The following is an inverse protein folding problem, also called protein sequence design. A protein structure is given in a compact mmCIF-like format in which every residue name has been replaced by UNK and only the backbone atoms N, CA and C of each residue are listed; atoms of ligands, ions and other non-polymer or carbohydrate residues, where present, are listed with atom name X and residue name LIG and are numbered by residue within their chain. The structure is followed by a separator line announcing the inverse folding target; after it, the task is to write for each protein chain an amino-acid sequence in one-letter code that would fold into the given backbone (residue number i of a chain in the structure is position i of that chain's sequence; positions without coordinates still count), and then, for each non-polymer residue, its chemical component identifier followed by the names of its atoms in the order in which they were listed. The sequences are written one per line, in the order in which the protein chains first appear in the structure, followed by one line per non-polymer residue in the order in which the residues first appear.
data_IF_902310571466
#
_entry.id   IF_902310571466
#
_cell.length_a   1.000
_cell.length_b   1.000
_cell.length_c   1.000
_cell.angle_alpha   90.00
_cell.angle_beta   90.00
_cell.angle_gamma   90.00
#
_symmetry.space_group_name_H-M   'P 1'
#
loop_
_entity.id
_entity.type
_entity.pdbx_description
1 polymer ?
#
# COMPACT_ATOMS: atom_id res chain seq x y z
N UNK A 1 -16.02 -39.74 -11.87
CA UNK A 1 -16.21 -38.76 -10.69
C UNK A 1 -16.94 -39.32 -9.44
N UNK A 2 -15.88 -38.93 -8.68
CA UNK A 2 -16.18 -39.66 -7.38
C UNK A 2 -17.46 -38.76 -6.42
N UNK A 3 -18.78 -39.07 -6.05
CA UNK A 3 -19.34 -38.34 -4.96
C UNK A 3 -18.21 -37.55 -3.98
N UNK A 4 -18.49 -36.79 -4.10
CA UNK A 4 -17.83 -35.56 -2.89
C UNK A 4 -18.58 -36.33 -1.86
N UNK A 5 -17.70 -36.52 -0.04
CA UNK A 5 -18.30 -36.48 0.61
C UNK A 5 -19.12 -35.86 1.10
N UNK A 6 -20.57 -35.21 1.71
CA UNK A 6 -20.94 -34.01 2.48
C UNK A 6 -19.64 -33.96 3.26
N UNK A 7 -19.75 -32.54 3.17
CA UNK A 7 -19.05 -31.80 4.32
C UNK A 7 -19.81 -31.71 5.83
N UNK A 8 -18.90 -31.58 6.48
CA UNK A 8 -19.32 -32.28 8.32
C UNK A 8 -20.00 -30.30 8.31
N UNK A 9 -20.89 -30.22 8.98
CA UNK A 9 -21.96 -29.32 9.52
C UNK A 9 -21.87 -28.91 10.79
N UNK A 10 -21.61 -27.64 11.31
CA UNK A 10 -22.10 -27.10 12.80
C UNK A 10 -22.98 -28.31 13.18
N UNK A 11 -23.79 -28.07 12.50
CA UNK A 11 -25.25 -29.50 12.94
C UNK A 11 -24.66 -30.44 13.84
N UNK A 12 -23.82 -31.10 12.81
CA UNK A 12 -23.14 -32.50 12.82
C UNK A 12 -22.10 -32.34 14.44
N UNK A 13 -21.29 -31.49 14.47
CA UNK A 13 -20.45 -31.08 15.31
C UNK A 13 -21.95 -30.76 16.99
N UNK A 14 -22.80 -30.13 16.76
CA UNK A 14 -23.52 -30.06 17.54
C UNK A 14 -24.05 -30.80 18.29
N UNK A 15 -24.98 -32.26 17.47
CA UNK A 15 -25.37 -33.85 17.62
C UNK A 15 -24.22 -33.95 18.30
N UNK A 16 -22.83 -34.19 17.93
CA UNK A 16 -21.97 -35.27 18.42
C UNK A 16 -21.46 -34.30 19.63
N UNK A 17 -21.78 -33.39 20.43
CA UNK A 17 -21.34 -32.11 21.56
C UNK A 17 -22.37 -32.94 22.45
N UNK A 18 -23.83 -32.91 21.79
CA UNK A 18 -25.17 -33.13 22.63
C UNK A 18 -25.24 -31.35 23.34
N UNK A 19 -24.72 -30.12 22.30
CA UNK A 19 -25.50 -28.95 22.43
C UNK A 19 -26.10 -28.25 21.58
N UNK A 20 -26.52 -27.14 21.72
CA UNK A 20 -27.16 -26.37 20.82
C UNK A 20 -26.05 -25.97 19.36
N UNK A 21 -26.19 -25.67 18.34
CA UNK A 21 -25.70 -24.85 17.62
C UNK A 21 -25.02 -23.55 17.61
N UNK A 22 -25.97 -23.21 18.37
CA UNK A 22 -26.04 -21.70 18.67
C UNK A 22 -24.58 -21.44 20.33
N UNK A 23 -24.42 -22.91 20.68
CA UNK A 23 -23.65 -23.13 21.91
C UNK A 23 -22.09 -23.04 20.60
N UNK A 24 -22.28 -24.30 19.57
CA UNK A 24 -21.16 -24.73 18.95
C UNK A 24 -20.71 -23.12 18.52
N UNK A 25 -21.56 -23.09 17.75
CA UNK A 25 -21.01 -21.39 17.26
C UNK A 25 -20.21 -20.04 18.19
N UNK A 26 -20.77 -20.20 19.27
CA UNK A 26 -20.42 -19.47 20.70
C UNK A 26 -19.02 -19.99 21.09
N UNK A 27 -18.77 -21.64 21.06
CA UNK A 27 -17.91 -22.13 21.46
C UNK A 27 -16.20 -22.04 20.11
N UNK A 28 -16.96 -22.14 18.87
CA UNK A 28 -15.63 -21.92 18.04
C UNK A 28 -15.46 -20.24 17.42
N UNK A 29 -16.13 -19.12 17.99
CA UNK A 29 -16.04 -18.39 17.90
C UNK A 29 -15.00 -17.27 18.55
N UNK A 30 -15.04 -17.86 19.74
CA UNK A 30 -14.58 -17.14 21.01
C UNK A 30 -15.24 -16.52 21.79
N UNK A 31 -16.51 -15.59 21.32
CA UNK A 31 -17.45 -14.76 21.42
C UNK A 31 -18.15 -15.21 22.70
N UNK A 32 -18.92 -14.98 23.58
CA UNK A 32 -19.85 -15.15 24.35
C UNK A 32 -19.38 -16.02 25.57
N UNK A 33 -20.28 -15.86 26.88
CA UNK A 33 -20.48 -16.84 27.69
C UNK A 33 -20.64 -18.20 27.62
N UNK A 34 -19.63 -19.14 27.70
CA UNK A 34 -20.41 -20.61 27.48
C UNK A 34 -19.14 -21.48 28.84
N UNK A 35 -19.98 -22.16 29.37
CA UNK A 35 -19.02 -23.05 30.48
C UNK A 35 -17.93 -23.87 30.07
N UNK A 36 -16.65 -23.73 30.49
CA UNK A 36 -15.34 -24.84 30.25
C UNK A 36 -15.74 -25.99 29.61
N UNK A 37 -16.76 -26.92 30.46
CA UNK A 37 -16.79 -27.92 30.17
C UNK A 37 -17.94 -27.95 28.45
N UNK A 38 -18.72 -27.25 28.15
CA UNK A 38 -19.44 -27.22 26.84
C UNK A 38 -18.25 -26.83 25.50
N UNK A 39 -17.36 -26.12 26.18
CA UNK A 39 -16.08 -25.84 24.93
C UNK A 39 -15.41 -27.01 25.03
N UNK A 40 -15.03 -27.29 25.71
CA UNK A 40 -13.93 -28.75 25.60
C UNK A 40 -14.88 -29.69 24.93
N UNK A 41 -15.98 -30.06 25.35
CA UNK A 41 -16.98 -31.31 24.77
C UNK A 41 -16.84 -30.56 23.11
N UNK A 42 -17.06 -29.56 22.47
CA UNK A 42 -17.67 -29.06 21.26
C UNK A 42 -15.85 -28.95 20.30
N UNK A 43 -14.96 -28.57 21.29
CA UNK A 43 -13.43 -28.52 20.58
C UNK A 43 -13.04 -29.88 20.31
N UNK A 44 -13.59 -30.90 21.15
CA UNK A 44 -13.32 -32.54 20.91
C UNK A 44 -14.40 -32.79 19.58
N UNK A 45 -15.31 -32.86 19.78
CA UNK A 45 -16.25 -33.68 18.56
C UNK A 45 -16.18 -32.41 17.22
N UNK A 46 -15.55 -31.36 17.11
CA UNK A 46 -14.92 -30.81 15.79
C UNK A 46 -13.76 -31.72 15.76
N UNK A 47 -12.57 -31.63 16.53
CA UNK A 47 -11.62 -32.45 15.88
C UNK A 47 -11.69 -33.77 15.36
N UNK A 48 -12.41 -34.80 16.40
CA UNK A 48 -13.07 -35.91 15.90
C UNK A 48 -13.94 -36.00 14.41
N UNK A 49 -14.65 -34.97 14.02
CA UNK A 49 -15.16 -35.19 12.63
C UNK A 49 -14.74 -34.24 11.64
N UNK A 50 -13.49 -33.93 12.27
CA UNK A 50 -12.47 -32.63 11.05
C UNK A 50 -13.73 -31.55 10.74
N UNK A 51 -14.40 -31.11 11.33
CA UNK A 51 -14.75 -29.96 10.97
C UNK A 51 -14.10 -28.18 11.43
N UNK A 52 -13.58 -27.75 10.21
CA UNK A 52 -13.73 -26.35 10.12
C UNK A 52 -14.18 -25.72 9.87
N UNK A 53 -14.25 -24.79 10.57
CA UNK A 53 -15.13 -23.76 10.67
C UNK A 53 -15.23 -22.63 9.07
N UNK A 54 -16.55 -22.45 8.63
CA UNK A 54 -16.48 -21.99 7.20
C UNK A 54 -16.66 -20.45 7.70
N UNK A 55 -15.65 -19.52 7.48
CA UNK A 55 -15.74 -18.61 7.89
C UNK A 55 -16.44 -17.31 6.76
N UNK A 56 -16.53 -18.22 5.37
CA UNK A 56 -17.76 -17.66 4.58
C UNK A 56 -18.62 -17.39 4.73
N UNK A 57 -19.10 -18.54 5.45
CA UNK A 57 -20.57 -19.46 5.93
C UNK A 57 -21.01 -18.57 6.99
N UNK A 58 -20.40 -17.87 8.10
CA UNK A 58 -20.48 -17.08 8.89
C UNK A 58 -20.36 -15.87 8.93
N UNK A 59 -19.71 -15.35 7.86
CA UNK A 59 -19.79 -13.70 7.15
C UNK A 59 -21.06 -13.70 6.89
N UNK A 60 -22.06 -14.47 5.97
CA UNK A 60 -23.55 -14.24 5.76
C UNK A 60 -24.00 -13.74 6.86
N UNK A 61 -23.83 -14.34 8.18
CA UNK A 61 -25.03 -13.63 9.39
C UNK A 61 -24.37 -12.63 9.71
N UNK A 62 -23.42 -12.21 9.84
CA UNK A 62 -22.55 -11.19 10.23
C UNK A 62 -22.81 -9.56 9.40
N UNK A 63 -23.22 -10.05 8.07
CA UNK A 63 -22.85 -9.15 7.29
C UNK A 63 -21.56 -8.26 7.51
N UNK A 64 -20.16 -9.06 7.45
CA UNK A 64 -19.16 -8.55 7.36
C UNK A 64 -17.99 -10.35 7.46
N UNK A 65 -17.14 -10.17 6.40
CA UNK A 65 -16.03 -10.97 6.56
C UNK A 65 -15.28 -10.58 7.35
N UNK A 66 -14.05 -11.83 7.41
CA UNK A 66 -12.99 -11.56 8.18
C UNK A 66 -11.72 -11.38 7.27
N UNK A 67 -12.30 -10.71 6.16
CA UNK A 67 -11.38 -10.12 4.72
C UNK A 67 -10.68 -8.37 4.52
N UNK A 68 -9.42 -8.51 4.29
CA UNK A 68 -9.33 -7.01 4.45
C UNK A 68 -8.77 -7.11 2.82
N UNK A 69 -9.60 -6.11 2.06
CA UNK A 69 -9.14 -6.37 0.44
C UNK A 69 -7.77 -5.49 0.65
N UNK A 70 -6.82 -5.56 -0.31
CA UNK A 70 -5.56 -4.73 -0.56
C UNK A 70 -5.36 -4.79 -2.01
N UNK A 71 -5.42 -3.29 -2.34
CA UNK A 71 -5.26 -3.12 -3.67
C UNK A 71 -3.45 -2.48 -3.83
N UNK A 72 -2.76 -3.03 -5.10
CA UNK A 72 -1.33 -2.97 -5.07
C UNK A 72 -0.92 -2.53 -6.79
N UNK A 73 -0.30 -1.90 -6.74
CA UNK A 73 0.44 -2.35 -8.50
C UNK A 73 2.00 -2.42 -8.17
N UNK A 74 2.50 -3.17 -9.29
CA UNK A 74 3.64 -2.96 -9.45
C UNK A 74 4.81 -3.46 -7.92
N UNK A 75 4.18 -4.57 -7.74
CA UNK A 75 4.62 -5.12 -6.95
C UNK A 75 6.32 -5.65 -6.26
N UNK A 76 6.47 -5.45 -7.67
CA UNK A 76 8.33 -5.92 -8.31
C UNK A 76 9.00 -4.56 -7.76
N UNK A 77 8.03 -3.60 -7.21
CA UNK A 77 8.60 -1.78 -6.57
C UNK A 77 9.08 -2.71 -5.25
N UNK A 78 10.56 -2.38 -4.34
CA UNK A 78 10.96 -2.90 -3.66
C UNK A 78 10.34 -2.01 -2.29
N UNK A 79 9.42 -0.63 -2.70
CA UNK A 79 8.94 -0.25 -2.06
C UNK A 79 7.44 -0.38 -1.09
N UNK A 80 6.96 -0.48 -2.59
CA UNK A 80 5.43 -1.54 -2.77
C UNK A 80 5.52 -2.76 -2.05
N UNK A 81 6.35 -3.84 -2.05
CA UNK A 81 6.76 -5.12 -1.55
C UNK A 81 6.90 -4.94 -0.18
N UNK A 82 7.74 -4.45 0.44
CA UNK A 82 8.00 -3.72 1.73
C UNK A 82 6.53 -3.49 2.56
N UNK A 83 6.44 -2.13 2.10
CA UNK A 83 4.80 -2.34 2.76
C UNK A 83 3.81 -3.26 2.45
N UNK A 84 3.39 -3.87 1.31
CA UNK A 84 2.48 -4.82 1.16
C UNK A 84 3.19 -6.39 2.34
N UNK A 85 4.34 -6.48 2.79
CA UNK A 85 4.42 -7.20 3.64
C UNK A 85 4.07 -6.70 4.99
N UNK A 86 5.06 -5.60 5.23
CA UNK A 86 3.85 -5.11 6.55
C UNK A 86 2.47 -5.21 6.47
N UNK A 87 1.69 -4.85 5.63
CA UNK A 87 0.34 -4.75 5.70
C UNK A 87 0.15 -5.86 5.99
N UNK A 88 0.25 -7.15 5.48
CA UNK A 88 -0.18 -8.88 5.45
C UNK A 88 -0.25 -9.00 6.93
N UNK A 89 1.22 -8.87 7.18
CA UNK A 89 1.56 -8.72 8.84
C UNK A 89 0.81 -8.62 9.72
N UNK A 90 0.82 -7.19 9.47
CA UNK A 90 -0.38 -6.82 10.79
C UNK A 90 -1.84 -6.72 10.33
N UNK A 91 -2.51 -7.33 9.20
CA UNK A 91 -3.77 -7.86 8.82
C UNK A 91 -4.00 -9.29 9.52
N UNK A 92 -2.75 -10.03 9.58
CA UNK A 92 -2.79 -11.29 10.32
C UNK A 92 -2.46 -11.32 11.40
N UNK A 93 -2.00 -10.00 12.35
CA UNK A 93 -1.64 -10.08 13.94
C UNK A 93 -3.01 -9.66 14.30
N UNK A 94 -4.05 -8.81 13.21
CA UNK A 94 -5.09 -8.83 13.59
C UNK A 94 -6.66 -9.70 13.64
N UNK A 95 -6.38 -10.74 13.28
CA UNK A 95 -6.98 -11.78 13.04
C UNK A 95 -7.63 -11.64 11.43
N UNK A 96 -7.44 -10.81 10.77
CA UNK A 96 -7.97 -10.62 9.65
C UNK A 96 -7.00 -11.43 8.55
N UNK A 97 -7.72 -11.63 7.09
CA UNK A 97 -7.54 -12.61 6.08
C UNK A 97 -6.94 -11.60 4.94
N UNK A 98 -5.99 -11.06 4.15
CA UNK A 98 -6.04 -10.11 3.00
C UNK A 98 -6.19 -11.14 1.66
N UNK A 99 -7.17 -10.25 1.02
CA UNK A 99 -7.28 -10.34 -0.40
C UNK A 99 -6.59 -9.51 -1.28
N UNK A 100 -5.75 -9.80 -1.61
CA UNK A 100 -4.64 -9.16 -2.61
C UNK A 100 -4.98 -9.13 -4.01
N UNK A 101 -4.99 -7.96 -4.74
CA UNK A 101 -5.39 -7.87 -6.31
C UNK A 101 -4.33 -6.80 -6.65
N UNK A 102 -3.64 -7.14 -7.47
CA UNK A 102 -2.40 -6.31 -7.98
C UNK A 102 -2.88 -5.65 -9.37
N UNK A 103 -3.05 -3.96 -9.57
CA UNK A 103 -3.70 -3.52 -10.90
C UNK A 103 -2.99 -2.79 -11.59
N UNK A 104 -3.28 -3.07 -12.74
CA UNK A 104 -1.84 -2.27 -13.89
C UNK A 104 -2.78 -1.26 -14.88
N UNK A 105 -4.49 -0.62 -14.27
CA UNK A 105 -5.16 0.20 -15.06
C UNK A 105 -6.23 0.59 -14.12
N UNK A 106 -6.89 1.54 -14.14
CA UNK A 106 -7.82 2.44 -13.20
C UNK A 106 -8.59 1.79 -13.87
N UNK A 107 -9.29 1.15 -14.76
CA UNK A 107 -10.25 0.02 -15.27
C UNK A 107 -10.15 -1.43 -14.17
N UNK A 108 -9.41 -1.24 -13.84
CA UNK A 108 -8.60 -2.81 -13.06
C UNK A 108 -9.11 -2.30 -11.56
N UNK A 109 -8.63 -1.18 -10.90
CA UNK A 109 -9.44 -0.58 -10.01
C UNK A 109 -10.61 -0.62 -9.51
N UNK A 110 -11.51 -0.20 -10.34
CA UNK A 110 -12.95 -0.21 -10.54
C UNK A 110 -13.39 -1.55 -10.71
N UNK A 111 -13.03 -2.40 -10.95
CA UNK A 111 -13.36 -3.77 -11.30
C UNK A 111 -13.12 -4.75 -10.10
N UNK A 112 -12.06 -4.40 -9.40
CA UNK A 112 -11.42 -4.91 -7.99
C UNK A 112 -12.17 -4.55 -6.91
N UNK A 113 -12.62 -2.99 -6.47
CA UNK A 113 -13.73 -2.85 -5.61
C UNK A 113 -14.92 -3.42 -5.94
N UNK A 114 -15.37 -3.21 -7.38
CA UNK A 114 -16.66 -4.56 -7.03
C UNK A 114 -16.97 -5.81 -6.69
N UNK A 115 -15.47 -5.57 -6.79
CA UNK A 115 -15.33 -7.75 -6.74
C UNK A 115 -15.33 -7.94 -5.20
N UNK A 116 -14.36 -7.08 -4.76
CA UNK A 116 -14.40 -6.94 -2.97
C UNK A 116 -15.71 -6.43 -2.43
N UNK A 117 -16.53 -5.37 -2.56
CA UNK A 117 -17.56 -5.35 -2.31
C UNK A 117 -18.66 -7.11 -2.18
N UNK A 118 -18.74 -7.18 -3.25
CA UNK A 118 -19.36 -9.07 -3.24
C UNK A 118 -18.69 -10.19 -2.30
N UNK A 119 -17.14 -10.00 -2.62
CA UNK A 119 -16.85 -10.51 -0.96
C UNK A 119 -16.92 -10.28 0.12
N UNK A 120 -17.83 -9.21 0.13
CA UNK A 120 -18.15 -8.40 1.45
C UNK A 120 -17.02 -8.05 2.44
N UNK A 121 -15.79 -7.48 2.14
CA UNK A 121 -14.87 -7.14 2.53
C UNK A 121 -14.87 -6.28 3.55
N UNK A 122 -14.34 -6.18 4.83
CA UNK A 122 -14.37 -5.44 6.25
C UNK A 122 -13.89 -3.94 6.20
N UNK A 123 -13.17 -4.00 5.18
CA UNK A 123 -12.09 -2.75 4.77
C UNK A 123 -11.46 -3.13 3.57
N UNK A 124 -11.04 -1.71 3.10
CA UNK A 124 -10.05 -1.55 1.93
C UNK A 124 -8.77 -0.91 1.54
N UNK A 125 -7.95 -1.09 1.66
CA UNK A 125 -6.63 -0.41 1.49
C UNK A 125 -6.05 -0.38 -0.20
N UNK A 126 -6.23 0.77 -0.28
CA UNK A 126 -5.20 1.52 -1.72
C UNK A 126 -4.14 1.70 -1.43
N UNK A 127 -2.86 1.29 -1.82
CA UNK A 127 -1.59 1.78 -2.09
C UNK A 127 -1.48 2.69 -3.76
N UNK A 128 -2.16 2.22 -4.82
CA UNK A 128 -2.10 2.62 -5.86
C UNK A 128 -3.18 2.88 -6.52
N UNK A 129 -3.33 3.83 -7.71
CA UNK A 129 -4.17 4.28 -8.81
C UNK A 129 -5.00 5.18 -7.76
N UNK A 130 -5.84 5.89 -7.99
CA UNK A 130 -6.72 6.78 -7.96
C UNK A 130 -8.35 6.52 -8.18
N UNK A 131 -9.06 5.89 -7.00
CA UNK A 131 -10.15 5.02 -6.87
C UNK A 131 -10.82 6.05 -7.70
N UNK A 132 -12.34 5.88 -8.54
CA UNK A 132 -13.21 6.36 -8.80
C UNK A 132 -14.14 6.86 -7.91
N UNK A 133 -14.50 8.33 -7.30
CA UNK A 133 -15.26 8.77 -6.35
C UNK A 133 -16.39 8.21 -6.14
N UNK A 134 -17.35 8.01 -7.45
CA UNK A 134 -18.48 7.17 -7.49
C UNK A 134 -18.38 5.72 -6.71
N UNK A 135 -17.21 5.19 -7.01
CA UNK A 135 -17.24 3.27 -6.12
C UNK A 135 -16.63 3.79 -5.14
N UNK A 136 -16.11 4.54 -4.43
CA UNK A 136 -15.68 4.90 -3.30
C UNK A 136 -16.58 4.87 -2.00
N UNK A 137 -18.00 5.97 -2.90
CA UNK A 137 -18.84 6.22 -2.20
C UNK A 137 -19.88 5.33 -2.26
N UNK A 138 -19.58 4.43 -3.09
CA UNK A 138 -20.66 2.81 -3.18
C UNK A 138 -20.07 1.65 -1.68
N UNK A 139 -18.84 1.85 -1.62
CA UNK A 139 -18.49 1.39 -0.50
C UNK A 139 -18.53 1.80 0.40
N UNK A 140 -18.55 3.42 0.43
CA UNK A 140 -18.71 4.12 2.05
C UNK A 140 -20.06 3.79 2.57
N UNK A 141 -21.47 3.77 1.29
CA UNK A 141 -22.98 3.44 1.37
C UNK A 141 -22.70 1.64 2.18
N UNK A 142 -22.03 0.83 1.25
CA UNK A 142 -22.15 -0.62 2.40
C UNK A 142 -21.60 -0.70 3.65
N UNK A 143 -20.80 0.95 3.88
CA UNK A 143 -20.25 0.20 5.38
C UNK A 143 -18.79 -0.03 5.12
N UNK A 144 -18.09 -0.61 4.21
CA UNK A 144 -16.97 -0.57 3.77
C UNK A 144 -16.08 -0.13 3.68
N UNK A 145 -14.88 0.72 4.93
CA UNK A 145 -14.33 1.94 4.92
C UNK A 145 -12.84 1.41 4.20
N UNK A 146 -12.79 3.01 3.41
CA UNK A 146 -11.33 2.87 2.34
C UNK A 146 -10.49 3.57 2.81
N UNK A 147 -9.13 3.03 2.91
CA UNK A 147 -8.14 4.07 3.21
C UNK A 147 -6.84 3.98 2.09
N UNK A 148 -6.17 5.27 1.92
CA UNK A 148 -5.47 5.61 0.63
C UNK A 148 -4.47 5.87 1.08
N UNK A 149 -2.80 5.16 0.75
CA UNK A 149 -1.84 5.44 1.07
C UNK A 149 -1.38 6.23 -0.29
N UNK A 150 -0.58 7.05 0.28
CA UNK A 150 0.07 8.02 -0.46
C UNK A 150 -0.61 8.81 -1.36
N UNK A 151 -2.03 8.99 -1.11
CA UNK A 151 -2.98 9.47 -2.17
C UNK A 151 -3.43 10.62 -1.93
N UNK A 152 -3.72 11.37 -2.72
CA UNK A 152 -4.33 12.96 -2.75
C UNK A 152 -5.81 12.49 -1.70
N UNK A 153 -6.11 13.71 -0.91
CA UNK A 153 -7.37 13.35 0.17
C UNK A 153 -8.27 14.44 -0.09
N UNK A 154 -8.96 13.84 -1.21
CA UNK A 154 -9.61 14.05 -1.98
C UNK A 154 -11.18 14.11 -1.83
N UNK A 155 -11.73 12.63 -1.13
CA UNK A 155 -13.15 11.91 -1.59
C UNK A 155 -13.32 11.92 0.32
N UNK A 156 -14.50 12.38 0.76
CA UNK A 156 -15.09 12.41 1.69
C UNK A 156 -15.07 10.71 2.35
N UNK A 157 -14.82 10.77 3.56
CA UNK A 157 -15.31 9.39 4.04
C UNK A 157 -13.85 8.37 3.79
N UNK A 158 -12.63 8.74 3.50
CA UNK A 158 -11.66 7.82 3.27
C UNK A 158 -10.96 8.38 4.04
N UNK A 159 -10.28 7.26 4.68
CA UNK A 159 -9.08 7.80 5.36
C UNK A 159 -7.41 7.61 4.40
N UNK A 160 -6.94 8.39 4.79
CA UNK A 160 -5.66 8.74 4.16
C UNK A 160 -4.60 8.23 5.00
N UNK A 161 -3.15 7.80 4.64
CA UNK A 161 -2.39 7.64 5.28
C UNK A 161 -1.15 8.47 4.52
N UNK A 162 -0.26 9.11 4.53
CA UNK A 162 0.84 9.79 3.55
C UNK A 162 2.02 9.78 4.13
N UNK A 163 3.31 10.07 4.05
CA UNK A 163 4.16 10.51 4.40
C UNK A 163 4.43 11.75 4.38
N UNK A 164 5.06 12.43 5.63
CA UNK A 164 5.31 13.82 5.12
C UNK A 164 6.32 14.49 3.75
N UNK A 165 5.67 14.47 2.52
CA UNK A 165 6.77 14.85 1.61
C UNK A 165 6.89 16.28 1.99
N UNK A 166 6.81 16.70 2.48
CA UNK A 166 7.12 18.50 2.92
C UNK A 166 8.35 18.37 3.87
N UNK A 167 8.20 17.98 4.78
CA UNK A 167 9.31 17.47 5.97
C UNK A 167 10.53 17.25 4.88
N UNK A 168 10.26 15.83 4.20
CA UNK A 168 10.87 15.21 3.95
C UNK A 168 11.93 15.85 2.81
N UNK A 169 10.88 16.69 2.13
CA UNK A 169 11.69 17.53 1.01
C UNK A 169 12.47 18.58 1.35
N UNK A 170 12.20 19.57 2.63
CA UNK A 170 12.94 20.21 3.57
C UNK A 170 14.14 19.80 3.95
N UNK A 171 14.51 18.91 4.45
CA UNK A 171 15.33 18.01 4.99
C UNK A 171 16.33 17.74 3.88
N UNK A 172 15.77 17.13 2.51
CA UNK A 172 16.59 16.95 1.27
C UNK A 172 17.20 18.66 0.89
N UNK A 173 16.82 19.89 0.82
CA UNK A 173 17.21 20.61 0.28
C UNK A 173 18.39 21.31 1.40
N UNK A 174 18.15 20.90 2.73
CA UNK A 174 18.48 21.17 4.18
C UNK A 174 20.20 20.27 3.42
N UNK A 175 19.85 18.89 3.45
CA UNK A 175 21.20 18.20 2.77
C UNK A 175 22.61 18.96 1.74
N UNK A 176 21.29 18.90 0.78
CA UNK A 176 22.27 19.65 -0.66
C UNK A 176 22.88 20.76 -0.43
N UNK A 177 22.12 21.99 0.44
CA UNK A 177 22.93 23.31 0.88
C UNK A 177 23.87 22.91 1.63
N UNK A 178 24.15 22.01 2.69
CA UNK A 178 25.12 21.78 3.36
C UNK A 178 26.46 21.06 3.09
N UNK A 179 25.97 20.39 1.72
CA UNK A 179 26.99 19.73 1.00
C UNK A 179 27.56 20.69 -0.08
N UNK A 180 27.55 22.41 0.13
CA UNK A 180 27.69 23.16 -0.57
C UNK A 180 27.16 23.42 -1.81
N UNK A 181 26.33 22.49 -2.19
CA UNK A 181 25.49 22.53 -3.65
C UNK A 181 24.95 23.89 -4.17
N UNK A 182 25.04 24.37 -5.21
CA UNK A 182 24.35 25.56 -5.51
C UNK A 182 23.64 25.32 -6.67
N UNK A 183 23.84 24.24 -7.73
CA UNK A 183 23.18 23.66 -8.74
C UNK A 183 22.35 22.47 -8.17
N UNK A 184 20.79 22.87 -8.45
CA UNK A 184 20.15 21.70 -7.89
C UNK A 184 19.27 20.75 -8.96
N UNK A 185 18.87 19.54 -8.78
CA UNK A 185 18.24 18.71 -9.98
C UNK A 185 16.72 18.44 -9.08
N UNK A 186 15.92 18.61 -9.55
CA UNK A 186 14.57 17.83 -8.78
C UNK A 186 14.28 16.47 -10.61
N UNK A 187 14.66 15.14 -9.91
CA UNK A 187 14.19 13.98 -10.63
C UNK A 187 13.14 13.53 -10.23
N UNK A 188 11.86 13.43 -11.60
CA UNK A 188 11.22 12.32 -11.26
C UNK A 188 10.36 11.83 -12.47
N UNK A 189 9.58 10.19 -13.09
CA UNK A 189 9.19 10.60 -13.87
C UNK A 189 7.93 10.95 -14.29
N UNK A 190 7.54 10.96 -15.19
CA UNK A 190 6.40 11.45 -16.47
C UNK A 190 5.36 10.52 -17.09
N UNK A 191 4.16 10.35 -16.59
CA UNK A 191 2.88 11.15 -16.10
C UNK A 191 3.71 11.11 -14.23
N UNK A 192 3.73 11.82 -13.56
CA UNK A 192 4.03 11.59 -11.81
C UNK A 192 3.04 11.43 -11.38
N UNK A 193 3.08 10.95 -10.15
CA UNK A 193 2.06 10.30 -9.06
C UNK A 193 1.86 12.07 -8.32
N UNK A 194 1.09 11.98 -7.53
CA UNK A 194 0.18 12.68 -6.51
C UNK A 194 1.60 13.28 -5.45
N UNK A 195 2.18 11.69 -4.61
CA UNK A 195 3.39 12.27 -3.39
C UNK A 195 4.45 12.71 -4.33
N UNK A 196 5.26 12.16 -6.23
CA UNK A 196 5.95 13.17 -6.54
C UNK A 196 5.84 14.25 -6.78
N UNK A 197 4.68 14.57 -7.03
CA UNK A 197 4.48 16.24 -7.27
C UNK A 197 4.77 17.06 -5.92
N UNK A 198 4.04 16.14 -4.69
CA UNK A 198 3.88 16.66 -3.67
C UNK A 198 5.46 17.32 -2.97
N UNK A 199 6.45 16.48 -3.46
CA UNK A 199 7.69 16.41 -3.24
C UNK A 199 8.38 17.15 -3.76
N UNK A 200 8.18 17.41 -4.86
CA UNK A 200 9.08 18.24 -6.35
C UNK A 200 8.43 19.98 -5.53
N UNK A 201 7.23 20.27 -5.51
CA UNK A 201 6.75 21.32 -5.03
C UNK A 201 7.32 21.67 -3.95
N UNK A 202 7.65 20.50 -2.70
CA UNK A 202 8.13 21.31 -1.27
C UNK A 202 9.26 21.60 -1.54
N UNK A 203 9.96 20.73 -2.87
CA UNK A 203 11.60 20.93 -2.44
C UNK A 203 11.79 22.41 -3.10
N UNK A 204 11.24 22.66 -4.31
CA UNK A 204 11.15 24.32 -4.74
C UNK A 204 11.54 25.15 -3.93
N UNK A 205 9.50 24.68 -3.08
CA UNK A 205 9.65 25.69 -2.16
C UNK A 205 10.65 26.16 -0.90
N UNK A 206 10.96 24.53 -0.31
CA UNK A 206 12.03 24.36 0.56
C UNK A 206 13.31 25.65 -0.03
N UNK A 207 14.07 25.48 -1.41
CA UNK A 207 14.93 26.33 -1.65
C UNK A 207 14.88 27.50 -1.58
N UNK A 208 13.82 28.22 -2.09
CA UNK A 208 13.20 29.32 -2.51
C UNK A 208 13.56 29.81 -1.08
N UNK A 209 12.52 29.16 -0.12
CA UNK A 209 13.18 29.96 1.27
C UNK A 209 13.95 30.15 2.26
N UNK A 210 15.10 29.15 1.37
CA UNK A 210 16.23 29.18 1.76
C UNK A 210 17.47 30.09 0.96
N UNK A 211 16.49 31.24 -0.07
CA UNK A 211 17.56 32.48 -0.33
C UNK A 211 17.83 31.58 -2.04
N UNK A 212 17.21 30.51 -2.70
CA UNK A 212 17.94 30.15 -3.86
C UNK A 212 16.79 30.57 -4.51
N UNK A 213 17.31 31.36 -5.89
CA UNK A 213 16.71 31.54 -7.27
C UNK A 213 16.90 30.33 -7.34
N UNK A 214 15.37 30.27 -7.81
CA UNK A 214 14.87 28.65 -8.12
C UNK A 214 14.51 28.63 -9.75
N UNK A 215 14.28 29.32 -10.14
CA UNK A 215 14.35 29.47 -11.40
C UNK A 215 15.68 29.42 -12.30
N UNK A 216 16.23 30.19 -11.73
CA UNK A 216 18.13 30.04 -12.34
C UNK A 216 19.02 28.54 -11.79
N UNK A 217 18.65 27.92 -10.65
CA UNK A 217 19.15 26.83 -9.86
C UNK A 217 19.15 25.65 -10.09
N UNK A 218 17.39 25.58 -9.69
CA UNK A 218 16.66 24.18 -9.65
C UNK A 218 16.42 23.97 -11.31
N UNK A 219 17.07 22.54 -11.96
CA UNK A 219 16.67 21.92 -12.90
C UNK A 219 15.32 20.94 -12.74
N UNK A 220 14.55 20.74 -13.71
CA UNK A 220 13.21 20.10 -13.50
C UNK A 220 13.90 18.94 -14.42
N UNK A 221 14.05 17.87 -14.05
CA UNK A 221 14.25 16.47 -14.74
C UNK A 221 13.21 15.53 -15.19
N UNK A 222 12.29 15.78 -16.24
CA UNK A 222 11.54 14.69 -16.07
C UNK A 222 11.90 13.52 -16.99
N UNK A 223 11.85 11.98 -16.80
CA UNK A 223 12.07 10.70 -17.66
C UNK A 223 10.74 10.33 -17.75
N UNK A 224 10.62 9.26 -19.46
CA UNK A 224 9.68 8.51 -19.55
C UNK A 224 9.42 7.43 -19.00
N UNK A 225 10.91 6.42 -18.43
CA UNK A 225 10.72 5.34 -18.11
C UNK A 225 10.67 5.66 -16.47
N UNK A 226 10.55 4.47 -15.72
CA UNK A 226 10.23 4.17 -14.41
C UNK A 226 11.65 3.37 -13.54
N UNK A 227 11.78 3.59 -12.31
CA UNK A 227 12.87 3.09 -11.60
C UNK A 227 14.20 3.48 -12.15
N UNK A 228 14.95 2.26 -12.00
CA UNK A 228 16.26 2.43 -12.36
C UNK A 228 16.46 2.64 -13.60
N UNK A 229 15.72 2.47 -14.79
CA UNK A 229 16.17 3.20 -16.36
C UNK A 229 15.74 4.42 -16.38
N UNK A 230 14.83 4.98 -16.05
CA UNK A 230 14.39 6.13 -15.85
C UNK A 230 15.30 7.27 -14.98
N UNK A 231 16.11 6.80 -14.07
CA UNK A 231 17.71 7.25 -14.05
C UNK A 231 18.79 7.49 -15.05
N UNK A 232 18.93 6.40 -15.28
CA UNK A 232 19.43 6.51 -16.14
C UNK A 232 19.65 7.21 -17.47
N UNK A 233 18.45 6.97 -17.55
CA UNK A 233 17.81 8.04 -18.79
C UNK A 233 18.11 9.67 -18.48
N UNK A 234 17.63 10.00 -17.51
CA UNK A 234 17.76 11.04 -17.00
C UNK A 234 19.38 12.01 -16.72
N UNK A 235 20.30 10.79 -16.17
CA UNK A 235 21.80 11.43 -16.33
C UNK A 235 22.49 11.28 -17.91
N UNK A 236 21.61 10.84 -18.48
CA UNK A 236 22.55 10.83 -19.75
C UNK A 236 22.03 12.25 -20.06
N UNK A 237 20.99 13.10 -19.64
CA UNK A 237 20.73 14.22 -20.28
C UNK A 237 21.06 15.34 -19.22
N UNK A 238 21.10 15.13 -18.03
CA UNK A 238 21.71 16.39 -17.24
C UNK A 238 23.04 16.89 -17.37
N UNK A 239 22.49 17.96 -17.21
CA UNK A 239 23.38 19.27 -17.18
C UNK A 239 24.95 18.99 -16.38
N UNK A 240 26.13 18.97 -16.95
CA UNK A 240 27.34 19.11 -15.97
C UNK A 240 27.67 19.96 -14.97
N UNK A 241 27.03 20.92 -15.14
CA UNK A 241 26.77 22.32 -13.74
C UNK A 241 25.33 21.64 -12.62
N UNK A 242 24.73 20.42 -12.80
CA UNK A 242 24.16 20.13 -11.91
C UNK A 242 25.07 19.42 -10.96
N UNK A 243 24.96 19.99 -9.18
CA UNK A 243 25.67 19.65 -8.14
C UNK A 243 25.60 18.67 -7.58
N UNK A 244 24.17 18.99 -7.22
CA UNK A 244 23.19 18.45 -6.08
C UNK A 244 21.62 17.64 -7.07
N UNK A 245 21.03 16.60 -6.75
CA UNK A 245 20.03 15.97 -7.27
C UNK A 245 18.91 15.39 -5.91
N UNK A 246 17.39 15.96 -5.96
CA UNK A 246 17.03 15.37 -5.00
C UNK A 246 15.59 14.26 -6.16
N UNK A 247 15.64 12.92 -5.87
CA UNK A 247 15.13 11.69 -6.87
C UNK A 247 13.56 11.92 -6.00
N UNK A 248 12.67 11.80 -7.14
CA UNK A 248 11.17 10.88 -6.12
C UNK A 248 11.30 9.75 -5.42
N UNK A 249 12.00 8.97 -5.96
CA UNK A 249 12.30 7.37 -5.25
C UNK A 249 13.67 7.07 -5.39
N UNK A 250 14.28 5.64 -4.64
CA UNK A 250 15.63 5.75 -4.60
C UNK A 250 15.73 4.57 -5.82
N UNK A 251 14.75 4.53 -6.37
CA UNK A 251 15.03 3.55 -7.83
C UNK A 251 15.89 4.17 -8.58
N UNK A 252 14.96 5.52 -8.97
CA UNK A 252 15.55 6.89 -9.99
C UNK A 252 16.97 7.26 -9.27
N UNK A 253 17.62 7.32 -8.42
CA UNK A 253 18.48 8.14 -7.33
C UNK A 253 19.73 7.55 -7.75
N UNK A 254 19.52 5.74 -7.36
CA UNK A 254 20.66 4.07 -7.79
C UNK A 254 20.59 4.88 -9.39
N UNK A 255 19.72 4.46 -10.59
CA UNK A 255 19.73 4.45 -11.75
C UNK A 255 20.39 6.13 -11.93
N UNK A 256 20.38 6.95 -11.90
CA UNK A 256 20.67 8.08 -12.11
C UNK A 256 22.46 8.37 -11.71
N UNK A 257 22.34 7.94 -10.30
CA UNK A 257 24.16 7.97 -9.78
C UNK A 257 24.60 6.81 -10.54
N UNK A 258 24.58 5.83 -11.07
CA UNK A 258 25.14 4.61 -12.03
C UNK A 258 25.02 5.28 -13.14
N UNK A 259 24.12 6.17 -13.69
CA UNK A 259 24.53 7.25 -15.33
C UNK A 259 25.41 8.44 -14.64
N UNK A 260 25.25 8.90 -13.60
CA UNK A 260 26.76 10.32 -13.63
C UNK A 260 28.19 9.75 -13.40
N UNK A 261 28.00 7.95 -12.63
CA UNK A 261 29.26 7.25 -12.85
C UNK A 261 29.93 6.89 -14.07
N UNK A 262 28.92 6.69 -15.00
CA UNK A 262 29.09 6.26 -16.54
C UNK A 262 29.76 7.03 -17.62
N UNK A 263 29.66 8.47 -16.80
CA UNK A 263 30.22 9.95 -17.45
C UNK A 263 31.26 10.49 -16.65
N UNK A 264 31.55 9.41 -15.73
CA UNK A 264 33.27 9.77 -14.95
C UNK A 264 32.84 10.69 -13.95
N UNK A 265 31.31 11.40 -13.26
CA UNK A 265 31.16 11.90 -12.58
C UNK A 265 31.06 11.02 -11.24
N UNK A 266 32.17 11.17 -10.06
CA UNK A 266 31.86 10.35 -9.01
C UNK A 266 30.96 11.55 -8.11
N UNK A 267 30.66 10.87 -6.70
CA UNK A 267 29.41 11.19 -5.77
C UNK A 267 30.38 11.83 -4.58
N UNK A 268 31.40 11.45 -4.30
CA UNK A 268 32.46 11.96 -3.58
C UNK A 268 33.13 13.41 -3.61
N UNK A 269 33.52 13.73 -5.26
CA UNK A 269 33.96 15.28 -5.87
C UNK A 269 32.95 16.23 -6.29
N UNK A 270 31.93 16.47 -6.22
CA UNK A 270 31.87 17.34 -6.12
C UNK A 270 29.85 17.44 -7.42
N UNK A 271 29.16 15.63 -6.85
CA UNK A 271 28.10 15.88 -6.85
C UNK A 271 27.30 14.87 -5.33
N UNK A 272 26.12 15.52 -4.83
CA UNK A 272 25.24 15.01 -4.15
C UNK A 272 23.89 14.36 -4.34
N UNK A 273 23.59 13.28 -4.29
CA UNK A 273 22.16 12.76 -4.28
C UNK A 273 21.31 12.92 -2.93
N UNK A 274 20.25 13.03 -3.04
CA UNK A 274 19.44 12.41 -2.04
C UNK A 274 17.97 11.91 -2.25
N UNK A 275 17.13 11.30 -1.62
CA UNK A 275 15.96 10.65 -2.30
C UNK A 275 14.81 10.53 -0.87
N UNK A 276 13.93 10.20 -1.18
CA UNK A 276 12.72 9.97 -0.74
C UNK A 276 12.17 8.98 -0.02
#
# INVERSE_FOLDING_TARGET
MNPRKPSITAQDVARRAGVSRAVVSRALSNNGSISPDARARVLRAAEELGYQVNFLAQGLNRQRSHLIGVIVSRISDPFRSTLLDALLNEIQRQGFQALVSEIHSEQDLAQTLRRFAQFRVSGVIVTSGQPPEALVNECVQQHIPVVGINRQPTIPGVDYVCSDNAAGAELAADQLLRSGCQRFGWLNHHPSTWAGRMRGEAFGRALQTRGVDVERHLAILACQQEGYAGGLQAAALADEALEGIFCANAQLACGFLDGMRQRGRESSGGFSADWF
#
